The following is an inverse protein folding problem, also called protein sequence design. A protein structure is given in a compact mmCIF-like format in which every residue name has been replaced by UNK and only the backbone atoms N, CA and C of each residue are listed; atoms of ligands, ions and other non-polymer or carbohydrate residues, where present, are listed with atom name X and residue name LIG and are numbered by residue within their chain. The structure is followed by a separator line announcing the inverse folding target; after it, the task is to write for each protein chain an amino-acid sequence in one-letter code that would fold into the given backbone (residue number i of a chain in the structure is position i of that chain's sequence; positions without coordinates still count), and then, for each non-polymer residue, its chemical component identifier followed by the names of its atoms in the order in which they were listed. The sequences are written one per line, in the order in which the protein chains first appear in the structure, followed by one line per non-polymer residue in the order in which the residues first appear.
data_IF_124051593915
#
_entry.id   IF_124051593915
#
_cell.length_a   1.000
_cell.length_b   1.000
_cell.length_c   1.000
_cell.angle_alpha   90.00
_cell.angle_beta   90.00
_cell.angle_gamma   90.00
#
_symmetry.space_group_name_H-M   'P 1'
#
loop_
_entity.id
_entity.type
_entity.pdbx_description
1 polymer ?
#
# COMPACT_ATOMS: atom_id res chain seq x y z
N UNK A 1 5.60 12.41 8.75
CA UNK A 1 6.93 10.88 9.42
C UNK A 1 8.37 10.79 8.91
N UNK A 2 8.67 11.39 7.54
CA UNK A 2 9.99 11.92 7.66
C UNK A 2 11.47 12.59 8.22
N UNK A 3 10.65 13.72 9.12
CA UNK A 3 10.87 14.29 10.27
C UNK A 3 11.61 13.79 11.14
N UNK A 4 10.66 12.48 11.65
CA UNK A 4 11.15 11.62 13.17
C UNK A 4 12.31 10.55 12.72
N UNK A 5 12.50 10.28 11.07
CA UNK A 5 13.57 9.18 11.03
C UNK A 5 15.06 9.95 11.09
N UNK A 6 14.42 11.28 10.24
CA UNK A 6 15.89 11.93 10.48
C UNK A 6 16.20 13.10 11.55
N UNK A 7 15.45 12.51 12.65
CA UNK A 7 15.99 13.41 13.86
C UNK A 7 16.29 12.21 15.06
N UNK A 8 15.72 10.92 14.67
CA UNK A 8 16.47 9.72 15.30
C UNK A 8 18.29 9.61 14.42
N UNK A 9 18.59 9.42 13.05
CA UNK A 9 19.37 9.34 12.70
C UNK A 9 20.75 9.97 13.31
N UNK A 10 20.34 11.70 12.79
CA UNK A 10 21.26 12.47 13.50
C UNK A 10 20.88 12.32 15.19
N UNK A 11 20.53 11.68 15.56
CA UNK A 11 20.95 11.77 17.55
C UNK A 11 21.68 10.61 17.46
N UNK A 12 21.73 9.31 16.63
CA UNK A 12 22.36 8.27 16.80
C UNK A 12 24.06 8.37 16.20
N UNK A 13 23.70 9.41 15.06
CA UNK A 13 25.13 10.12 14.76
C UNK A 13 26.09 10.84 15.61
N UNK A 14 25.70 11.64 16.42
CA UNK A 14 26.26 12.26 17.63
C UNK A 14 26.73 11.90 18.72
N UNK A 15 25.83 10.44 19.14
CA UNK A 15 26.16 9.44 20.24
C UNK A 15 27.50 8.87 19.79
N UNK A 16 27.71 8.54 18.49
CA UNK A 16 28.91 7.61 18.11
C UNK A 16 29.67 8.63 18.09
N UNK A 17 29.94 9.75 17.78
CA UNK A 17 31.32 10.99 18.00
C UNK A 17 31.51 11.16 19.39
N UNK A 18 30.46 11.43 19.99
CA UNK A 18 30.86 11.61 21.86
C UNK A 18 31.61 10.62 22.24
N UNK A 19 31.43 9.23 21.98
CA UNK A 19 32.10 7.99 22.64
C UNK A 19 33.51 8.22 22.24
N UNK A 20 33.67 8.00 20.85
CA UNK A 20 34.93 8.08 20.08
C UNK A 20 36.04 9.16 20.57
N UNK A 21 35.30 10.12 21.27
CA UNK A 21 36.13 11.35 21.33
C UNK A 21 36.81 11.09 23.04
N UNK A 22 35.77 10.74 23.59
CA UNK A 22 36.20 10.17 25.23
C UNK A 22 37.32 9.35 25.39
N UNK A 23 37.18 8.02 24.06
CA UNK A 23 38.15 7.15 24.47
C UNK A 23 39.42 7.50 23.92
N UNK A 24 39.60 8.51 22.17
CA UNK A 24 40.68 9.01 22.30
C UNK A 24 41.62 9.97 23.22
N UNK A 25 40.41 10.96 23.63
CA UNK A 25 41.38 11.56 25.42
C UNK A 25 41.56 10.82 26.37
N UNK A 26 41.18 9.51 26.61
CA UNK A 26 41.76 8.87 27.65
C UNK A 26 43.41 7.95 27.16
N UNK A 27 43.19 8.11 25.96
CA UNK A 27 44.50 7.20 25.34
C UNK A 27 45.71 8.40 25.13
N UNK A 28 44.70 9.78 25.08
CA UNK A 28 46.19 10.97 25.05
C UNK A 28 46.68 11.32 26.15
N UNK A 29 46.15 10.49 27.52
CA UNK A 29 46.31 10.89 29.27
C UNK A 29 47.73 9.90 29.19
N UNK A 30 47.96 8.90 29.00
CA UNK A 30 49.23 7.62 28.84
C UNK A 30 49.99 8.04 27.81
N UNK A 31 51.01 8.37 27.87
CA UNK A 31 52.29 9.07 26.77
C UNK A 31 53.00 7.87 26.62
N UNK A 32 52.91 7.70 25.14
CA UNK A 32 54.23 7.67 24.30
C UNK A 32 54.71 8.36 23.29
N UNK A 33 55.67 8.89 23.44
CA UNK A 33 55.97 10.24 22.33
C UNK A 33 55.89 9.72 20.83
N UNK A 34 56.08 8.15 20.43
CA UNK A 34 55.82 7.73 19.21
C UNK A 34 54.30 7.46 19.10
N UNK A 35 53.42 7.59 19.68
CA UNK A 35 52.09 7.96 19.44
C UNK A 35 51.43 9.30 18.76
N UNK A 36 52.24 10.19 19.05
CA UNK A 36 51.93 11.63 18.77
C UNK A 36 52.00 11.73 17.05
N UNK A 37 53.09 11.44 16.52
CA UNK A 37 53.00 12.00 14.92
C UNK A 37 52.16 10.57 14.09
N UNK A 38 51.63 9.39 14.21
CA UNK A 38 50.87 8.94 13.55
C UNK A 38 49.28 9.44 13.45
N UNK A 39 49.18 10.22 14.60
CA UNK A 39 47.73 11.08 14.51
C UNK A 39 47.73 12.13 14.11
N UNK A 40 48.66 12.99 13.91
CA UNK A 40 48.52 14.14 12.74
C UNK A 40 48.71 13.98 11.10
N UNK A 41 48.91 12.95 10.44
CA UNK A 41 48.95 12.56 9.15
C UNK A 41 47.72 11.79 8.52
N UNK A 42 46.99 11.59 9.96
CA UNK A 42 45.40 10.73 9.58
C UNK A 42 44.31 11.96 9.49
N UNK A 43 44.81 12.89 9.53
CA UNK A 43 43.31 14.26 9.68
C UNK A 43 43.05 14.38 8.48
N UNK A 44 44.35 14.15 7.42
CA UNK A 44 43.68 15.06 5.62
C UNK A 44 42.89 14.35 5.03
N UNK A 45 42.89 12.75 5.07
CA UNK A 45 41.93 12.05 4.63
C UNK A 45 40.64 12.12 4.76
N UNK A 46 39.79 12.40 6.00
CA UNK A 46 38.95 12.09 6.50
C UNK A 46 37.95 13.48 5.95
N UNK A 47 38.93 14.27 5.77
CA UNK A 47 38.02 16.14 6.00
C UNK A 47 37.76 16.40 3.76
N UNK A 48 38.34 15.12 3.26
CA UNK A 48 38.02 15.49 1.73
C UNK A 48 36.65 14.41 1.49
N UNK A 49 36.50 13.33 2.30
CA UNK A 49 35.07 12.19 2.45
C UNK A 49 34.15 13.20 2.86
N UNK A 50 34.17 14.02 4.18
CA UNK A 50 32.95 14.28 4.44
C UNK A 50 32.66 15.86 3.20
N UNK A 51 33.41 16.64 2.45
CA UNK A 51 33.20 17.38 1.52
C UNK A 51 32.49 16.58 0.92
N UNK A 52 32.94 15.44 0.01
CA UNK A 52 32.07 15.12 -0.75
C UNK A 52 30.42 14.40 -0.77
N UNK A 53 30.59 13.83 0.08
CA UNK A 53 29.12 13.89 0.95
C UNK A 53 28.07 15.10 1.25
N UNK A 54 28.49 15.94 1.69
CA UNK A 54 27.81 17.20 2.02
C UNK A 54 27.60 17.91 0.45
N UNK A 55 28.06 18.03 -0.72
CA UNK A 55 28.26 18.40 -1.93
C UNK A 55 27.27 17.54 -2.75
N UNK A 56 26.79 15.92 -2.53
CA UNK A 56 26.21 14.94 -3.57
C UNK A 56 24.50 15.56 -2.57
N UNK A 57 24.69 15.46 -1.31
CA UNK A 57 23.17 15.53 -0.43
C UNK A 57 23.02 17.12 -1.14
N UNK A 58 23.99 18.15 -1.36
CA UNK A 58 23.14 19.41 -1.96
C UNK A 58 22.72 18.98 -3.24
N UNK A 59 23.70 18.52 -3.78
CA UNK A 59 22.38 18.18 -5.32
C UNK A 59 21.62 17.79 -5.23
N UNK A 60 21.31 16.43 -4.68
CA UNK A 60 20.12 15.78 -4.25
C UNK A 60 18.61 16.82 -4.11
N UNK A 61 19.16 17.49 -3.17
CA UNK A 61 18.35 18.80 -3.03
C UNK A 61 17.73 19.95 -3.63
N UNK A 62 18.55 20.04 -5.22
CA UNK A 62 18.66 21.47 -6.37
C UNK A 62 17.62 19.95 -7.27
N UNK A 63 17.42 18.67 -6.64
CA UNK A 63 16.51 18.18 -8.06
C UNK A 63 14.59 18.81 -7.85
N UNK A 64 14.29 19.50 -8.63
CA UNK A 64 12.89 20.32 -8.72
C UNK A 64 12.04 18.96 -8.20
N UNK A 65 11.13 18.58 -6.95
CA UNK A 65 10.35 17.91 -6.60
C UNK A 65 9.07 18.06 -7.69
N UNK A 66 9.12 18.23 -8.52
CA UNK A 66 8.27 18.56 -9.69
C UNK A 66 7.50 17.27 -10.00
N UNK A 67 7.43 16.02 -9.79
CA UNK A 67 7.05 15.06 -9.65
C UNK A 67 5.58 14.54 -8.84
N UNK A 68 5.23 15.48 -8.34
CA UNK A 68 4.38 15.37 -7.35
C UNK A 68 3.06 14.39 -8.51
N UNK A 69 3.21 13.24 -9.13
CA UNK A 69 2.33 11.79 -9.61
C UNK A 69 0.89 12.53 -8.95
N UNK A 70 -0.08 13.13 -9.64
CA UNK A 70 -1.44 13.37 -9.18
C UNK A 70 -1.54 12.28 -9.24
N UNK A 71 -1.80 12.03 -7.95
CA UNK A 71 -2.76 10.44 -7.97
C UNK A 71 -3.81 10.20 -8.88
N UNK A 72 -3.87 9.47 -9.84
CA UNK A 72 -4.92 9.78 -10.81
C UNK A 72 -6.22 9.54 -10.55
N UNK A 73 -6.89 10.82 -10.74
CA UNK A 73 -8.07 11.09 -11.53
C UNK A 73 -9.44 10.34 -11.09
N UNK A 74 -9.28 11.47 -9.77
CA UNK A 74 -10.98 10.87 -8.88
C UNK A 74 -12.01 11.16 -10.42
N UNK A 75 -11.88 10.59 -11.21
CA UNK A 75 -12.79 11.50 -12.25
C UNK A 75 -14.32 10.52 -11.80
N UNK A 76 -15.38 11.59 -11.54
CA UNK A 76 -16.71 10.78 -11.20
C UNK A 76 -17.37 10.25 -10.06
N UNK A 77 -16.48 10.08 -9.19
CA UNK A 77 -17.11 8.93 -8.05
C UNK A 77 -18.42 9.95 -7.91
N UNK A 78 -19.03 11.16 -8.61
CA UNK A 78 -20.08 11.53 -8.46
C UNK A 78 -21.39 10.99 -8.99
N UNK A 79 -21.08 9.84 -10.13
CA UNK A 79 -22.32 9.40 -10.76
C UNK A 79 -21.82 7.27 -10.38
N UNK A 80 -20.88 7.14 -9.37
CA UNK A 80 -21.21 5.65 -8.90
C UNK A 80 -22.32 5.01 -8.29
N UNK A 81 -23.47 5.82 -8.00
CA UNK A 81 -24.75 5.84 -7.32
C UNK A 81 -25.63 5.54 -8.34
N UNK A 82 -25.67 5.78 -9.16
CA UNK A 82 -26.20 5.43 -10.61
C UNK A 82 -25.99 3.86 -11.53
N UNK A 83 -25.02 3.57 -10.50
CA UNK A 83 -24.43 2.23 -10.93
C UNK A 83 -25.34 1.39 -9.91
N UNK A 84 -26.36 0.13 -11.34
CA UNK A 84 -27.36 -0.60 -10.30
C UNK A 84 -26.97 -2.22 -11.10
N UNK A 85 -26.82 -2.17 -12.22
CA UNK A 85 -26.27 -3.06 -12.83
C UNK A 85 -24.87 -3.52 -13.08
N UNK A 86 -24.36 -4.46 -13.07
CA UNK A 86 -22.82 -4.56 -13.18
C UNK A 86 -22.57 -5.87 -14.06
N UNK A 87 -21.67 -5.68 -14.62
CA UNK A 87 -20.98 -6.99 -15.39
C UNK A 87 -19.70 -7.27 -14.94
N UNK A 88 -19.41 -9.11 -14.51
CA UNK A 88 -18.50 -9.12 -14.18
C UNK A 88 -17.57 -10.16 -15.02
N UNK A 89 -16.20 -8.76 -15.18
CA UNK A 89 -15.39 -9.68 -16.15
C UNK A 89 -14.64 -10.85 -15.57
N UNK A 90 -13.79 -11.63 -16.26
CA UNK A 90 -12.88 -12.59 -15.78
C UNK A 90 -11.74 -11.90 -14.68
N UNK A 91 -11.61 -12.35 -13.79
CA UNK A 91 -10.79 -11.79 -12.76
C UNK A 91 -9.31 -12.24 -12.85
N UNK A 92 -9.17 -13.26 -13.42
CA UNK A 92 -7.55 -14.17 -13.74
C UNK A 92 -8.03 -15.62 -14.23
N UNK A 93 -7.70 -16.63 -14.65
CA UNK A 93 -7.56 -18.21 -15.12
C UNK A 93 -7.04 -18.79 -13.71
N UNK A 94 -7.10 -18.77 -12.57
CA UNK A 94 -7.07 -19.58 -11.56
C UNK A 94 -8.46 -20.49 -11.36
N UNK A 95 -8.20 -21.08 -10.03
CA UNK A 95 -9.31 -21.97 -10.05
C UNK A 95 -9.83 -20.87 -8.88
N UNK A 96 -9.16 -20.09 -8.13
CA UNK A 96 -9.23 -19.41 -7.00
C UNK A 96 -10.06 -18.01 -7.62
N UNK A 97 -9.37 -17.76 -8.76
CA UNK A 97 -10.14 -16.82 -9.30
C UNK A 97 -11.55 -16.65 -9.54
N UNK A 98 -11.78 -18.40 -10.33
CA UNK A 98 -13.38 -18.47 -11.08
C UNK A 98 -14.33 -18.93 -9.65
N UNK A 99 -13.50 -19.53 -8.68
CA UNK A 99 -14.09 -19.28 -7.14
C UNK A 99 -14.73 -18.20 -6.70
N UNK A 100 -13.62 -17.43 -6.59
CA UNK A 100 -13.74 -15.72 -6.27
C UNK A 100 -14.82 -15.13 -7.20
N UNK A 101 -15.03 -14.98 -8.17
CA UNK A 101 -16.11 -14.38 -9.32
C UNK A 101 -17.69 -15.10 -8.28
N UNK A 102 -17.93 -16.32 -8.78
CA UNK A 102 -18.84 -16.86 -8.09
C UNK A 102 -18.94 -16.05 -6.56
N UNK A 103 -18.50 -16.54 -5.89
CA UNK A 103 -18.56 -15.51 -4.83
C UNK A 103 -19.28 -13.93 -4.87
N UNK A 104 -18.11 -13.11 -5.48
CA UNK A 104 -18.34 -12.05 -5.18
C UNK A 104 -19.82 -11.51 -6.09
N UNK A 105 -20.29 -11.83 -7.35
CA UNK A 105 -21.30 -12.05 -7.99
C UNK A 105 -22.55 -12.49 -6.41
N UNK A 106 -22.64 -13.57 -6.11
CA UNK A 106 -23.50 -13.65 -4.70
C UNK A 106 -23.57 -12.24 -4.04
N UNK A 107 -22.15 -12.02 -3.07
CA UNK A 107 -21.97 -10.99 -2.55
C UNK A 107 -22.50 -9.49 -2.65
N UNK A 108 -22.23 -9.55 -4.39
CA UNK A 108 -22.92 -8.01 -4.97
C UNK A 108 -24.23 -8.27 -4.81
N UNK A 109 -25.02 -9.13 -5.17
CA UNK A 109 -26.29 -9.45 -5.09
C UNK A 109 -27.03 -8.82 -3.48
N UNK A 110 -26.30 -9.72 -3.10
CA UNK A 110 -26.70 -9.65 -1.21
C UNK A 110 -26.62 -7.88 -0.81
N UNK A 111 -25.55 -6.91 -2.06
CA UNK A 111 -25.72 -5.49 -1.88
C UNK A 111 -26.25 -4.90 -2.09
N UNK A 112 -27.33 -5.32 -2.75
CA UNK A 112 -28.48 -5.08 -3.90
C UNK A 112 -27.92 -4.49 -5.11
N UNK A 113 -26.87 -4.94 -5.87
CA UNK A 113 -26.15 -4.87 -7.41
C UNK A 113 -26.66 -5.91 -7.65
N UNK A 114 -27.53 -5.52 -9.14
CA UNK A 114 -27.66 -6.85 -10.17
C UNK A 114 -26.76 -6.88 -10.80
N UNK A 115 -26.44 -8.33 -11.06
CA UNK A 115 -25.48 -8.76 -11.75
C UNK A 115 -25.54 -9.14 -13.03
N UNK A 116 -25.44 -8.76 -14.37
CA UNK A 116 -25.49 -9.38 -15.78
C UNK A 116 -24.61 -10.00 -16.38
N UNK A 117 -24.88 -10.99 -17.26
CA UNK A 117 -24.15 -12.28 -18.11
C UNK A 117 -23.45 -11.25 -19.23
N UNK A 118 -24.14 -10.00 -19.45
CA UNK A 118 -23.51 -9.45 -20.83
C UNK A 118 -23.35 -7.66 -20.61
N UNK A 119 -21.91 -7.77 -20.96
CA UNK A 119 -21.44 -6.64 -20.88
C UNK A 119 -22.30 -5.05 -21.35
N UNK A 120 -23.17 -5.23 -22.78
CA UNK A 120 -23.80 -4.68 -23.21
C UNK A 120 -25.03 -4.04 -22.54
N UNK A 121 -25.29 -4.75 -21.51
CA UNK A 121 -26.72 -4.81 -20.81
C UNK A 121 -26.49 -3.68 -19.84
N UNK A 122 -25.03 -3.50 -18.83
CA UNK A 122 -24.36 -3.64 -17.51
C UNK A 122 -24.39 -1.68 -17.98
N UNK A 123 -24.86 -1.14 -16.43
CA UNK A 123 -24.44 0.29 -16.39
C UNK A 123 -23.14 0.30 -16.15
N UNK A 124 -22.30 -0.68 -15.67
CA UNK A 124 -20.95 -0.96 -15.52
C UNK A 124 -20.25 -2.50 -15.52
N UNK A 125 -19.06 -2.45 -15.90
CA UNK A 125 -17.98 -3.55 -16.24
C UNK A 125 -16.76 -3.66 -15.45
N UNK A 126 -17.04 -4.38 -13.89
CA UNK A 126 -16.56 -4.81 -13.18
C UNK A 126 -15.23 -5.99 -13.57
N UNK A 127 -13.74 -4.94 -13.43
CA UNK A 127 -12.46 -5.37 -14.32
C UNK A 127 -11.38 -5.71 -13.47
N UNK A 128 -10.39 -6.53 -12.95
CA UNK A 128 -9.44 -6.70 -12.68
C UNK A 128 -8.86 -7.97 -12.66
N UNK A 129 -7.63 -8.31 -11.35
CA UNK A 129 -6.91 -9.23 -10.97
C UNK A 129 -6.68 -9.40 -9.94
N UNK A 130 -7.16 -10.74 -9.58
CA UNK A 130 -6.69 -11.83 -8.20
C UNK A 130 -5.53 -12.21 -8.38
N UNK A 131 -4.85 -12.08 -7.24
CA UNK A 131 -3.62 -12.42 -6.93
C UNK A 131 -3.61 -13.14 -5.44
N UNK A 132 -3.03 -14.55 -5.83
CA UNK A 132 -3.17 -15.69 -4.63
C UNK A 132 -1.74 -16.05 -4.05
N UNK A 133 -1.08 -15.25 -2.98
CA UNK A 133 -0.02 -16.17 -2.68
C UNK A 133 -0.06 -16.91 -1.95
N UNK A 134 0.48 -18.42 -2.61
CA UNK A 134 0.23 -19.71 -1.22
C UNK A 134 1.05 -19.88 -0.05
N UNK A 135 0.09 -20.63 1.14
CA UNK A 135 0.49 -20.70 2.20
C UNK A 135 1.89 -21.51 2.59
N UNK A 136 2.99 -21.17 1.60
CA UNK A 136 4.24 -22.26 2.33
C UNK A 136 4.19 -23.48 1.57
N UNK A 137 4.87 -24.20 2.69
CA UNK A 137 4.65 -25.89 3.08
C UNK A 137 3.59 -26.58 3.30
N UNK A 138 2.49 -25.59 3.87
CA UNK A 138 1.36 -26.32 4.96
C UNK A 138 0.00 -26.30 4.05
N UNK A 139 0.38 -25.31 2.64
CA UNK A 139 -0.87 -25.48 2.28
C UNK A 139 -1.87 -24.89 2.30
N UNK A 140 -2.93 -24.10 1.20
CA UNK A 140 -3.98 -23.24 0.69
C UNK A 140 -3.32 -22.08 0.85
N UNK A 141 -4.51 -20.94 0.81
CA UNK A 141 -3.73 -19.29 0.34
C UNK A 141 -3.84 -18.84 1.35
N UNK A 142 -2.80 -18.07 1.78
CA UNK A 142 -2.51 -17.45 2.81
C UNK A 142 -2.90 -15.85 2.71
N UNK A 143 -2.28 -15.65 1.47
CA UNK A 143 -3.03 -13.83 1.42
C UNK A 143 -3.81 -13.92 0.19
N UNK A 144 -4.35 -13.33 -0.41
CA UNK A 144 -5.27 -13.33 -1.18
C UNK A 144 -5.62 -11.46 -1.92
N UNK A 145 -4.74 -10.91 -3.08
CA UNK A 145 -4.61 -9.46 -3.04
C UNK A 145 -6.05 -9.39 -4.23
N UNK A 146 -6.82 -8.28 -4.18
CA UNK A 146 -7.65 -8.05 -5.39
C UNK A 146 -7.61 -6.60 -6.26
N UNK A 147 -7.15 -6.27 -7.12
CA UNK A 147 -7.58 -5.11 -7.58
C UNK A 147 -8.16 -5.27 -8.69
N UNK A 148 -8.87 -4.24 -8.64
CA UNK A 148 -10.65 -4.30 -9.27
C UNK A 148 -10.79 -2.63 -9.76
N UNK A 149 -11.43 -2.85 -10.62
CA UNK A 149 -11.58 -0.90 -11.55
C UNK A 149 -13.08 -0.96 -12.03
N UNK A 150 -14.08 -0.17 -11.92
CA UNK A 150 -15.37 -0.46 -12.57
C UNK A 150 -15.11 1.07 -13.44
N UNK A 151 -15.97 0.42 -14.90
CA UNK A 151 -15.88 0.92 -16.02
C UNK A 151 -17.22 1.15 -16.41
N UNK A 152 -17.65 2.46 -17.22
CA UNK A 152 -18.79 2.38 -17.97
C UNK A 152 -18.52 1.46 -19.37
N UNK A 153 -19.61 1.28 -20.24
CA UNK A 153 -19.51 0.59 -21.32
C UNK A 153 -19.24 1.70 -22.39
N UNK A 154 -18.66 2.90 -22.10
CA UNK A 154 -17.62 3.91 -22.85
C UNK A 154 -16.29 3.75 -22.04
N UNK A 155 -15.80 2.77 -21.39
CA UNK A 155 -14.29 2.81 -20.86
C UNK A 155 -14.12 3.92 -19.81
N UNK A 156 -15.05 4.66 -19.38
CA UNK A 156 -14.55 5.30 -18.39
C UNK A 156 -14.60 4.74 -17.04
N UNK A 157 -13.13 5.14 -16.39
CA UNK A 157 -13.33 4.39 -15.05
C UNK A 157 -14.05 5.03 -14.01
N UNK A 158 -15.04 4.81 -13.19
CA UNK A 158 -15.97 5.42 -12.47
C UNK A 158 -15.91 4.99 -10.24
N UNK A 159 -14.93 4.25 -10.86
CA UNK A 159 -14.55 3.26 -9.14
C UNK A 159 -13.26 2.82 -9.18
N UNK A 160 -12.24 2.14 -8.61
CA UNK A 160 -11.56 1.51 -8.30
C UNK A 160 -10.89 1.50 -6.86
N UNK A 161 -10.61 0.11 -6.66
CA UNK A 161 -10.21 -0.72 -5.36
C UNK A 161 -9.10 -1.69 -4.95
N UNK A 162 -8.07 -1.56 -4.75
CA UNK A 162 -6.78 -2.00 -4.28
C UNK A 162 -7.49 -3.20 -2.78
N UNK A 163 -7.37 -4.64 -3.00
CA UNK A 163 -7.63 -5.27 -1.53
C UNK A 163 -6.73 -6.19 -1.48
N UNK A 164 -5.48 -5.37 -0.86
CA UNK A 164 -4.25 -6.22 -0.47
C UNK A 164 -3.78 -6.88 0.92
N UNK A 165 -3.35 -7.58 1.74
CA UNK A 165 -3.09 -7.71 3.23
C UNK A 165 -3.27 -9.22 3.45
N UNK A 166 -2.18 -9.15 4.71
CA UNK A 166 -2.37 -10.13 5.77
C UNK A 166 -3.98 -10.12 6.24
N UNK A 167 -5.00 -11.44 6.10
CA UNK A 167 -6.27 -11.84 6.59
C UNK A 167 -5.32 -12.32 8.24
N UNK A 168 -5.26 -10.76 9.16
CA UNK A 168 -4.54 -11.07 10.48
C UNK A 168 -5.90 -11.87 11.31
N UNK A 169 -5.81 -13.08 11.94
CA UNK A 169 -6.20 -13.84 12.66
C UNK A 169 -6.22 -13.20 13.85
N UNK A 170 -6.83 -12.56 13.94
CA UNK A 170 -6.59 -11.91 15.84
C UNK A 170 -7.34 -12.39 16.93
N UNK A 171 -7.28 -13.71 17.53
CA UNK A 171 -7.68 -14.43 18.38
C UNK A 171 -7.40 -15.38 19.12
N UNK A 172 -6.72 -15.59 20.07
CA UNK A 172 -6.21 -16.68 20.63
C UNK A 172 -7.96 -17.83 20.93
N UNK A 173 -9.17 -17.39 20.55
CA UNK A 173 -10.44 -18.19 19.99
C UNK A 173 -10.67 -18.29 18.80
N UNK A 174 -9.85 -17.83 17.64
CA UNK A 174 -10.14 -18.26 16.66
C UNK A 174 -11.05 -19.52 15.91
N UNK A 175 -11.21 -20.31 16.82
CA UNK A 175 -11.86 -21.50 16.25
C UNK A 175 -13.19 -21.64 15.73
N UNK A 176 -13.83 -20.37 15.72
CA UNK A 176 -15.83 -20.07 15.49
C UNK A 176 -15.62 -19.94 14.08
N UNK A 177 -14.80 -19.45 13.22
CA UNK A 177 -15.42 -19.64 11.75
C UNK A 177 -13.92 -19.69 10.47
N UNK A 178 -13.24 -20.26 10.67
CA UNK A 178 -12.34 -19.90 9.51
C UNK A 178 -13.01 -19.69 8.20
N UNK A 179 -13.42 -18.35 8.02
CA UNK A 179 -13.55 -17.59 6.78
C UNK A 179 -12.65 -17.98 5.50
N UNK A 180 -12.77 -18.69 4.77
CA UNK A 180 -11.91 -18.81 3.49
C UNK A 180 -11.55 -17.39 2.92
N UNK A 181 -10.53 -16.92 2.72
CA UNK A 181 -9.39 -15.89 2.80
C UNK A 181 -10.10 -15.48 1.22
N UNK A 182 -10.99 -16.15 0.09
CA UNK A 182 -11.17 -15.96 -0.81
C UNK A 182 -12.70 -15.60 -1.13
N UNK A 183 -13.30 -16.06 0.52
CA UNK A 183 -14.73 -15.32 0.61
C UNK A 183 -14.94 -14.27 1.60
N UNK A 184 -13.75 -14.13 2.12
CA UNK A 184 -13.41 -12.66 2.93
C UNK A 184 -13.50 -11.59 2.10
N UNK A 185 -12.31 -11.55 1.01
CA UNK A 185 -12.22 -10.69 -0.02
C UNK A 185 -13.58 -10.52 -0.44
N UNK A 186 -14.06 -11.42 -1.38
CA UNK A 186 -15.21 -10.66 -2.00
C UNK A 186 -16.54 -9.93 -1.08
N UNK A 187 -16.45 -10.66 -0.19
CA UNK A 187 -17.81 -9.76 0.85
C UNK A 187 -16.44 -8.58 1.20
N UNK A 188 -15.07 -8.16 1.21
CA UNK A 188 -14.70 -6.69 1.84
C UNK A 188 -14.94 -5.85 0.23
N UNK A 189 -14.61 -6.35 -0.85
CA UNK A 189 -14.81 -5.99 -1.77
C UNK A 189 -16.31 -5.34 -1.88
N UNK A 190 -17.16 -6.06 -1.98
CA UNK A 190 -18.67 -6.10 -1.97
C UNK A 190 -19.32 -4.75 -1.35
N UNK A 191 -18.77 -5.32 0.01
CA UNK A 191 -19.22 -3.87 1.21
C UNK A 191 -18.27 -3.05 0.58
N UNK A 192 -17.38 -2.50 0.55
CA UNK A 192 -16.30 -1.30 0.35
C UNK A 192 -16.99 -0.58 -0.87
N UNK A 193 -17.88 -1.62 -1.93
CA UNK A 193 -17.98 -1.06 -3.00
C UNK A 193 -19.59 -0.07 -3.07
N UNK A 194 -20.81 -1.00 -2.16
CA UNK A 194 -21.62 -0.42 -1.22
C UNK A 194 -21.33 0.61 -0.71
N UNK A 195 -20.35 0.86 0.23
CA UNK A 195 -20.19 2.04 0.73
C UNK A 195 -20.11 3.37 -0.07
N UNK A 196 -19.04 3.05 -0.71
CA UNK A 196 -18.95 4.09 -1.67
C UNK A 196 -19.89 4.54 -2.52
N UNK A 197 -20.74 3.75 -3.32
CA UNK A 197 -22.13 3.85 -3.70
C UNK A 197 -22.80 4.65 -2.78
N UNK A 198 -23.06 4.52 -1.36
CA UNK A 198 -23.85 4.90 -0.77
C UNK A 198 -23.07 6.29 -0.31
N UNK A 199 -21.93 6.66 -0.84
CA UNK A 199 -21.61 7.65 -0.36
C UNK A 199 -21.40 8.54 -1.25
N UNK A 200 -21.85 8.13 -2.49
CA UNK A 200 -21.94 8.75 -3.94
C UNK A 200 -23.23 9.37 -3.96
N UNK A 201 -24.25 8.37 -3.35
CA UNK A 201 -25.58 8.74 -3.40
C UNK A 201 -25.87 9.80 -2.41
N UNK A 202 -25.76 10.39 -1.72
CA UNK A 202 -25.81 11.27 -0.27
C UNK A 202 -25.21 12.23 -0.79
N UNK A 203 -23.87 12.40 -1.26
CA UNK A 203 -23.20 13.41 -2.34
C UNK A 203 -23.95 14.02 -3.46
N UNK A 204 -25.00 13.29 -4.07
CA UNK A 204 -26.03 13.39 -4.68
C UNK A 204 -27.51 13.94 -4.06
N UNK A 205 -27.29 13.80 -3.08
CA UNK A 205 -28.65 13.85 -2.54
C UNK A 205 -29.74 12.87 -2.36
N UNK A 206 -29.43 11.95 -2.91
CA UNK A 206 -30.38 10.47 -3.08
C UNK A 206 -30.68 10.42 -1.26
N UNK A 207 -32.11 10.27 -0.98
CA UNK A 207 -32.48 9.38 0.15
C UNK A 207 -32.52 7.57 -0.05
N UNK A 208 -31.03 7.40 1.08
CA UNK A 208 -31.18 5.84 1.00
C UNK A 208 -31.84 5.59 2.17
N UNK A 209 -33.05 5.05 1.62
CA UNK A 209 -33.65 3.91 2.51
C UNK A 209 -33.10 3.00 2.86
N UNK A 210 -33.03 2.49 4.16
CA UNK A 210 -32.28 1.48 4.72
C UNK A 210 -33.03 0.35 5.12
#
# INVERSE_FOLDING_TARGET
MFTAIVREFLFSLNLETSTLIRLASQAAKQGSPLARQHFLIRKRGTYMRTLKVAALLFILCLLPSSVLANPDQQTNQASLHLVQKVYLEELGTSPEAARFRLLLEEKLTQKGFTVIDKPEKADAILSGALSVTPAGIYGGATDIGVTVQLKTPAGERVWSGNFAGQTYKIGLIASLKYTDAVEYRANDLAKRLRADWEKSARAAGVKINK
#
